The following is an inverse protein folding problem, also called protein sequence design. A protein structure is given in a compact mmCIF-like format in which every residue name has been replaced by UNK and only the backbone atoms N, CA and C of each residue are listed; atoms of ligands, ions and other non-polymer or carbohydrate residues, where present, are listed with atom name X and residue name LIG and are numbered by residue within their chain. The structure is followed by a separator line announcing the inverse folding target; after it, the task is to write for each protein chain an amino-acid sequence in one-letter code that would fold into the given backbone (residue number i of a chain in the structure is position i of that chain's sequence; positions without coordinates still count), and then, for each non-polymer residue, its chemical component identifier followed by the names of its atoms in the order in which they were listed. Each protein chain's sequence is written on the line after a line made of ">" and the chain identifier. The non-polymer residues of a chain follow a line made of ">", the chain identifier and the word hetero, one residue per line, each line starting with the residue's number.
data_IF_153146973175
#
_entry.id   IF_153146973175
#
_cell.length_a   1.000
_cell.length_b   1.000
_cell.length_c   1.000
_cell.angle_alpha   90.00
_cell.angle_beta   90.00
_cell.angle_gamma   90.00
#
_symmetry.space_group_name_H-M   'P 1'
#
loop_
_entity.id
_entity.type
_entity.pdbx_description
1 polymer ?
#
# COMPACT_ATOMS: atom_id res chain seq x y z
N UNK A 1 -5.17 13.73 7.94
CA UNK A 1 -3.77 12.66 7.52
C UNK A 1 -4.87 11.91 6.71
N UNK A 2 -3.92 11.51 5.18
CA UNK A 2 -4.13 10.51 4.11
C UNK A 2 -3.39 9.42 4.16
N UNK A 3 -3.82 8.19 3.52
CA UNK A 3 -2.73 6.90 3.26
C UNK A 3 -3.20 7.12 2.05
N UNK A 4 -1.77 6.67 1.32
CA UNK A 4 -1.50 6.44 0.03
C UNK A 4 -1.26 4.39 -0.07
N UNK A 5 -2.20 3.94 -0.82
CA UNK A 5 -1.57 2.37 -1.09
C UNK A 5 -1.57 2.76 -2.33
N UNK A 6 -0.31 2.02 -2.49
CA UNK A 6 0.73 1.22 -4.03
C UNK A 6 -0.60 0.14 -4.50
N UNK A 7 -1.26 0.03 -5.94
CA UNK A 7 -1.48 -0.74 -6.14
C UNK A 7 -0.88 -2.10 -6.65
N UNK A 8 -0.96 -3.06 -6.72
CA UNK A 8 -0.55 -4.36 -7.19
C UNK A 8 -1.52 -4.66 -8.34
N UNK A 9 -1.16 -4.60 -9.41
CA UNK A 9 -1.67 -4.89 -10.93
C UNK A 9 -0.68 -5.84 -11.83
N UNK A 10 -2.00 -6.27 -13.27
CA UNK A 10 -1.08 -6.58 -13.92
C UNK A 10 -1.03 -5.64 -15.64
N UNK A 11 -1.52 -4.54 -15.33
CA UNK A 11 -2.43 -3.15 -16.27
C UNK A 11 -3.46 -3.68 -16.46
N UNK A 12 -4.47 -4.68 -16.16
CA UNK A 12 -5.44 -5.31 -16.80
C UNK A 12 -6.11 -5.69 -15.37
N UNK A 13 -5.61 -6.17 -14.43
CA UNK A 13 -6.56 -6.69 -13.26
C UNK A 13 -5.91 -6.39 -11.57
N UNK A 14 -6.28 -5.73 -10.82
CA UNK A 14 -6.04 -5.36 -9.81
C UNK A 14 -5.94 -6.84 -8.99
N UNK A 15 -4.80 -7.01 -8.63
CA UNK A 15 -4.59 -8.10 -7.57
C UNK A 15 -5.48 -7.90 -6.13
N UNK A 16 -5.91 -9.04 -6.09
CA UNK A 16 -7.17 -9.34 -4.57
C UNK A 16 -6.14 -8.78 -3.25
N UNK A 17 -5.09 -8.64 -3.43
CA UNK A 17 -3.56 -8.45 -2.53
C UNK A 17 -3.85 -6.89 -1.97
N UNK A 18 -4.16 -6.02 -2.69
CA UNK A 18 -4.70 -4.76 -3.05
C UNK A 18 -6.16 -4.60 -1.94
N UNK A 19 -7.08 -5.71 -2.22
CA UNK A 19 -8.47 -5.41 -1.21
C UNK A 19 -8.40 -6.03 0.33
N UNK A 20 -6.95 -6.97 0.58
CA UNK A 20 -6.83 -6.76 1.42
C UNK A 20 -5.83 -5.81 2.48
N UNK A 21 -4.95 -4.86 1.48
CA UNK A 21 -4.70 -3.82 2.19
C UNK A 21 -5.31 -2.86 2.18
N UNK A 22 -6.41 -2.26 1.55
CA UNK A 22 -7.59 -1.18 1.56
C UNK A 22 -7.84 -1.67 3.33
N UNK A 23 -8.33 -3.02 3.42
CA UNK A 23 -8.56 -3.13 4.87
C UNK A 23 -7.85 -3.15 6.02
N UNK A 24 -6.92 -3.04 5.83
CA UNK A 24 -5.42 -2.14 6.94
C UNK A 24 -5.71 -1.05 6.60
N UNK A 25 -5.67 -0.14 5.95
CA UNK A 25 -6.38 1.09 5.64
C UNK A 25 -7.24 1.41 6.48
N UNK A 26 -8.44 0.89 6.34
CA UNK A 26 -9.74 1.58 7.52
C UNK A 26 -9.52 1.11 9.01
N UNK A 27 -8.53 0.16 9.11
CA UNK A 27 -8.08 0.24 10.91
C UNK A 27 -7.84 1.55 11.25
N UNK A 28 -7.00 2.68 9.92
CA UNK A 28 -6.32 4.06 10.42
C UNK A 28 -7.31 5.34 10.68
N UNK A 29 -8.12 4.63 10.24
CA UNK A 29 -9.88 5.61 10.44
C UNK A 29 -9.90 7.26 9.20
N UNK A 30 -8.45 7.14 8.55
CA UNK A 30 -8.31 8.14 7.48
C UNK A 30 -8.47 7.96 5.98
N UNK A 31 -8.63 8.81 5.67
CA UNK A 31 -8.70 9.17 3.95
C UNK A 31 -7.66 8.28 3.24
N UNK A 32 -8.02 7.44 2.52
CA UNK A 32 -7.31 6.27 1.46
C UNK A 32 -7.77 6.71 0.16
N UNK A 33 -6.29 6.82 -0.63
CA UNK A 33 -5.93 6.97 -1.79
C UNK A 33 -5.17 5.77 -1.91
N UNK A 34 -5.34 5.18 -3.36
CA UNK A 34 -5.19 4.58 -4.26
C UNK A 34 -4.03 4.73 -5.80
N UNK A 35 -3.16 4.51 -5.65
CA UNK A 35 -2.01 4.84 -6.76
C UNK A 35 -1.93 3.34 -7.65
N UNK A 36 -2.13 4.06 -8.75
CA UNK A 36 -2.22 2.69 -10.06
C UNK A 36 -1.26 3.56 -11.17
N UNK A 37 -0.06 2.69 -11.13
CA UNK A 37 1.08 3.12 -12.10
C UNK A 37 1.37 2.34 -12.66
N UNK A 38 1.29 2.06 -13.80
CA UNK A 38 1.18 1.57 -15.14
C UNK A 38 0.63 1.58 -16.35
N UNK A 39 0.85 1.32 -17.62
CA UNK A 39 0.40 1.45 -18.92
C UNK A 39 -0.91 1.06 -19.55
N UNK A 40 -1.79 1.20 -20.18
CA UNK A 40 -3.18 1.36 -20.79
C UNK A 40 -4.04 0.85 -19.22
N UNK A 41 -3.68 0.98 -18.78
CA UNK A 41 -4.06 0.22 -17.11
C UNK A 41 -5.90 1.12 -16.47
N UNK A 42 -5.96 1.88 -17.29
CA UNK A 42 -7.40 2.38 -16.52
C UNK A 42 -8.58 1.69 -15.72
N UNK A 43 -8.46 0.59 -16.93
CA UNK A 43 -9.33 -0.73 -16.12
C UNK A 43 -9.18 -1.15 -14.63
N UNK A 44 -7.81 -0.62 -14.73
CA UNK A 44 -7.29 -1.28 -12.87
C UNK A 44 -7.44 0.22 -12.35
N UNK A 45 -7.57 0.93 -12.22
CA UNK A 45 -8.24 2.59 -11.66
C UNK A 45 -9.63 2.56 -11.47
N UNK A 46 -10.36 1.80 -12.83
CA UNK A 46 -12.13 1.69 -12.52
C UNK A 46 -12.07 0.70 -11.09
N UNK A 47 -11.25 -0.52 -11.45
CA UNK A 47 -11.86 -1.79 -10.49
C UNK A 47 -11.62 -0.85 -8.94
N UNK A 48 -9.90 -0.09 -8.60
CA UNK A 48 -9.55 0.32 -7.59
C UNK A 48 -11.10 1.38 -6.61
N UNK A 49 -11.11 2.08 -7.78
CA UNK A 49 -12.50 3.05 -7.77
C UNK A 49 -13.90 2.45 -6.72
N UNK A 50 -13.94 0.89 -7.15
CA UNK A 50 -15.05 0.22 -6.41
C UNK A 50 -14.93 -0.06 -5.63
N UNK A 51 -13.63 0.23 -4.84
CA UNK A 51 -13.30 -0.35 -3.44
C UNK A 51 -13.75 0.56 -2.24
N UNK A 52 -14.66 -0.12 -1.81
CA UNK A 52 -15.47 0.20 -0.56
C UNK A 52 -14.40 1.23 0.91
N UNK A 53 -14.10 2.24 0.70
CA UNK A 53 -13.49 2.76 1.61
C UNK A 53 -12.42 4.03 0.70
N UNK A 54 -12.32 3.57 -0.48
CA UNK A 54 -11.28 4.50 -0.96
C UNK A 54 -12.22 5.49 -1.83
N UNK A 55 -11.74 6.47 -1.49
CA UNK A 55 -11.49 7.94 -1.40
C UNK A 55 -11.47 8.35 -3.18
N UNK A 56 -10.35 8.22 -3.37
CA UNK A 56 -9.41 8.87 -4.43
C UNK A 56 -9.22 8.01 -5.44
N UNK A 57 -8.76 7.50 -7.02
CA UNK A 57 -7.61 7.24 -7.43
C UNK A 57 -6.50 7.82 -7.82
N UNK A 58 -5.64 7.85 -7.87
CA UNK A 58 -4.62 8.40 -8.63
C UNK A 58 -4.12 7.56 -9.53
N UNK A 59 -4.20 8.04 -11.04
CA UNK A 59 -3.94 6.89 -11.91
C UNK A 59 -2.65 7.60 -12.89
N UNK A 60 -1.69 7.04 -12.84
CA UNK A 60 -0.37 7.41 -13.62
C UNK A 60 -0.68 6.74 -14.42
N UNK A 61 -0.63 7.17 -16.05
CA UNK A 61 -0.80 5.77 -17.22
C UNK A 61 0.05 6.74 -17.91
N UNK A 62 1.74 5.62 -17.59
CA UNK A 62 2.98 6.24 -18.68
C UNK A 62 3.45 4.96 -19.06
N UNK A 63 4.17 4.80 -19.93
CA UNK A 63 5.30 3.59 -21.26
C UNK A 63 6.25 3.24 -19.85
N UNK A 64 6.73 4.22 -19.64
CA UNK A 64 7.91 4.14 -17.76
C UNK A 64 7.32 3.42 -16.62
N UNK A 65 6.13 3.51 -16.78
CA UNK A 65 5.52 2.08 -15.61
C UNK A 65 4.74 0.72 -16.39
N UNK A 66 5.41 0.52 -17.66
CA UNK A 66 4.68 -0.66 -18.21
C UNK A 66 4.84 -1.93 -17.48
N UNK A 67 5.83 -2.43 -17.04
CA UNK A 67 6.59 -3.52 -16.23
C UNK A 67 6.79 -3.53 -15.01
N UNK A 68 6.31 -2.37 -14.43
CA UNK A 68 6.47 -2.17 -12.86
C UNK A 68 7.34 -2.69 -12.53
N UNK A 69 8.42 -1.66 -12.87
CA UNK A 69 9.88 -2.09 -12.37
C UNK A 69 9.77 -1.12 -10.82
N UNK A 70 10.28 -1.74 -9.78
CA UNK A 70 10.08 -1.65 -8.33
C UNK A 70 11.08 0.47 -8.62
N UNK A 71 11.85 0.46 -8.70
CA UNK A 71 12.77 1.51 -9.37
C UNK A 71 11.99 2.77 -10.04
N UNK A 72 11.02 2.71 -11.06
CA UNK A 72 10.62 4.06 -10.96
C UNK A 72 9.09 3.65 -10.26
N UNK A 73 8.66 3.06 -10.01
CA UNK A 73 7.62 3.28 -8.79
C UNK A 73 7.68 3.82 -7.53
N UNK A 74 9.02 3.33 -7.18
CA UNK A 74 9.06 4.18 -5.65
C UNK A 74 9.96 5.36 -6.01
N UNK A 75 10.54 5.99 -6.82
CA UNK A 75 10.49 7.19 -7.25
C UNK A 75 9.03 7.94 -7.26
N UNK A 76 8.06 7.81 -8.13
CA UNK A 76 7.06 8.17 -7.98
C UNK A 76 6.42 8.62 -6.80
N UNK A 77 6.28 7.29 -5.94
CA UNK A 77 5.65 7.18 -4.67
C UNK A 77 6.74 8.39 -3.55
N UNK A 78 7.25 7.98 -3.96
CA UNK A 78 8.97 9.55 -3.11
C UNK A 78 7.85 10.93 -3.33
N UNK A 79 7.99 11.14 -4.25
CA UNK A 79 7.31 12.73 -4.99
C UNK A 79 6.16 12.64 -4.57
N UNK A 80 5.24 11.47 -4.44
CA UNK A 80 3.89 11.80 -3.76
C UNK A 80 3.58 11.91 -2.66
N UNK A 81 4.35 10.94 -1.88
CA UNK A 81 5.05 10.93 -0.04
C UNK A 81 4.00 12.32 1.02
N UNK A 82 5.21 13.45 0.65
CA UNK A 82 5.07 15.09 1.32
C UNK A 82 2.92 15.02 1.35
N UNK A 83 2.50 14.22 1.20
CA UNK A 83 0.94 14.45 1.07
C UNK A 83 0.24 13.36 1.84
N UNK A 84 1.19 12.32 2.69
CA UNK A 84 0.47 11.64 3.07
C UNK A 84 1.24 11.11 4.28
N UNK A 85 0.66 10.53 5.20
CA UNK A 85 0.84 9.99 6.31
C UNK A 85 1.76 9.09 6.67
N UNK A 86 0.90 7.98 5.73
CA UNK A 86 0.75 6.70 5.69
C UNK A 86 1.30 6.12 4.45
N UNK A 87 1.96 5.06 4.15
CA UNK A 87 2.61 4.50 2.56
C UNK A 87 2.41 3.37 2.94
N UNK A 88 1.14 2.17 2.12
CA UNK A 88 1.28 1.29 2.87
C UNK A 88 0.80 0.36 1.34
N UNK A 89 1.65 -0.88 0.83
CA UNK A 89 1.30 -1.95 0.06
C UNK A 89 1.16 -3.64 0.21
N UNK A 90 0.97 -4.40 -0.18
CA UNK A 90 0.80 -5.57 -0.03
C UNK A 90 2.54 -6.35 0.03
N UNK A 91 2.10 -6.93 1.39
CA UNK A 91 3.25 -7.60 1.90
C UNK A 91 3.66 -9.03 0.48
N UNK A 92 3.45 -8.72 -0.95
CA UNK A 92 3.81 -9.62 -1.94
C UNK A 92 4.80 -9.17 -2.52
N UNK A 93 5.49 -9.93 -3.18
CA UNK A 93 7.26 -9.54 -4.10
C UNK A 93 7.11 -8.37 -4.71
N UNK A 94 5.94 -7.53 -4.72
CA UNK A 94 5.96 -6.51 -5.61
C UNK A 94 5.94 -5.03 -4.54
N UNK A 95 5.23 -5.11 -3.29
CA UNK A 95 5.24 -4.68 -2.20
C UNK A 95 7.06 -4.67 -1.69
N UNK A 96 7.16 -5.94 -1.38
CA UNK A 96 8.45 -5.83 -0.67
C UNK A 96 9.85 -5.68 -1.50
N UNK A 97 10.01 -4.99 -2.78
CA UNK A 97 10.48 -4.46 -3.86
C UNK A 97 10.97 -2.98 -4.03
N UNK A 98 8.86 -2.08 -3.74
CA UNK A 98 8.93 -1.10 -4.10
C UNK A 98 9.18 -0.29 -2.55
N UNK A 99 8.27 -1.11 -1.41
CA UNK A 99 8.78 -0.10 0.05
C UNK A 99 9.73 -0.06 0.53
N UNK A 100 10.59 -0.80 0.46
CA UNK A 100 12.17 -0.81 0.95
C UNK A 100 12.57 0.66 0.45
N UNK A 101 12.44 0.65 -1.07
CA UNK A 101 13.11 1.46 -1.48
C UNK A 101 12.63 3.53 -1.49
N UNK A 102 11.50 3.13 -1.09
CA UNK A 102 10.56 4.29 -0.91
C UNK A 102 10.82 4.53 0.70
N UNK A 103 11.49 3.15 1.46
CA UNK A 103 11.85 4.36 3.10
C UNK A 103 13.47 4.21 3.12
N UNK A 104 13.81 3.45 1.82
CA UNK A 104 15.32 4.36 2.08
C UNK A 104 15.48 5.50 1.29
N UNK A 105 14.87 5.77 0.69
CA UNK A 105 14.92 7.22 -0.33
C UNK A 105 14.66 8.85 0.84
N UNK A 106 13.34 8.51 1.93
CA UNK A 106 12.52 8.97 2.61
C UNK A 106 13.12 8.93 3.86
N UNK A 107 14.37 8.47 4.35
CA UNK A 107 15.10 7.88 5.28
C UNK A 107 14.49 7.91 6.64
N UNK A 108 13.27 7.10 6.50
CA UNK A 108 11.98 6.29 7.40
C UNK A 108 12.28 4.89 7.70
N UNK A 109 11.90 4.17 8.52
CA UNK A 109 12.12 2.54 9.16
C UNK A 109 10.67 2.10 7.98
N UNK A 110 10.88 1.00 7.41
CA UNK A 110 9.59 0.51 7.42
C UNK A 110 9.51 -0.50 8.13
N UNK A 111 7.88 -0.58 8.25
CA UNK A 111 7.56 -2.22 9.02
C UNK A 111 6.60 -3.03 8.62
N UNK A 112 7.42 -4.11 8.35
CA UNK A 112 7.40 -4.89 6.88
C UNK A 112 5.90 -5.53 7.60
N UNK A 113 5.51 -6.66 6.57
CA UNK A 113 4.48 -7.87 6.86
C UNK A 113 3.62 -7.34 8.22
N UNK A 114 2.86 -6.68 8.41
CA UNK A 114 1.78 -6.20 9.30
C UNK A 114 0.87 -7.22 9.64
N UNK A 115 -0.05 -7.80 10.54
CA UNK A 115 -0.69 -8.44 10.88
C UNK A 115 -1.92 -7.96 11.48
N UNK A 116 -1.47 -6.81 12.03
CA UNK A 116 -2.74 -5.72 12.97
C UNK A 116 -2.07 -4.35 12.57
N UNK A 117 -3.20 -3.41 13.20
CA UNK A 117 -2.63 -2.06 13.14
C UNK A 117 -3.75 -1.41 15.28
N UNK A 118 -2.97 -1.26 15.69
CA UNK A 118 -3.31 -0.77 16.79
C UNK A 118 -3.49 0.63 17.18
N UNK A 119 -2.74 1.38 16.19
CA UNK A 119 -3.11 2.84 16.58
C UNK A 119 -2.34 3.55 15.39
N UNK A 120 -2.30 5.02 15.01
CA UNK A 120 -1.91 5.36 13.68
C UNK A 120 -0.20 4.98 13.55
N UNK A 121 0.54 4.80 14.95
CA UNK A 121 1.93 4.62 14.73
C UNK A 121 2.32 2.81 15.34
N UNK A 122 1.20 2.41 15.41
CA UNK A 122 1.63 1.21 16.67
C UNK A 122 0.89 0.16 15.97
N UNK A 123 1.75 -1.00 15.43
CA UNK A 123 1.51 -1.72 14.40
C UNK A 123 2.25 -3.44 14.90
N UNK A 124 1.63 -4.73 14.69
CA UNK A 124 2.03 -6.17 14.75
C UNK A 124 2.18 -6.70 13.40
N UNK A 125 3.50 -7.16 13.82
CA UNK A 125 3.79 -7.77 12.91
C UNK A 125 4.83 -9.69 13.53
N UNK A 126 4.61 -10.66 12.68
CA UNK A 126 5.28 -11.90 13.17
C UNK A 126 6.91 -11.28 12.79
N UNK A 127 7.22 -12.14 14.07
CA UNK A 127 8.48 -12.72 14.32
C UNK A 127 8.93 -13.54 14.17
N UNK A 128 10.51 -14.06 14.02
CA UNK A 128 11.19 -15.49 14.34
C UNK A 128 9.68 -16.94 13.49
N UNK A 129 9.98 -16.26 11.94
CA UNK A 129 9.22 -17.61 11.32
C UNK A 129 8.00 -17.60 11.69
N UNK A 130 7.62 -16.71 12.24
CA UNK A 130 6.03 -16.41 12.99
C UNK A 130 5.56 -17.06 14.14
N UNK A 131 6.89 -17.22 15.21
CA UNK A 131 6.72 -18.10 16.29
C UNK A 131 6.51 -17.11 17.47
N UNK A 132 6.62 -16.24 16.82
CA UNK A 132 6.00 -14.66 18.00
C UNK A 132 5.73 -13.37 17.39
N UNK A 133 5.02 -12.56 17.78
CA UNK A 133 4.54 -11.64 17.31
C UNK A 133 5.08 -10.27 18.33
N UNK A 134 5.43 -8.85 17.46
CA UNK A 134 6.48 -8.07 17.85
C UNK A 134 5.58 -6.55 17.55
N UNK A 135 5.36 -6.12 18.53
CA UNK A 135 4.53 -4.56 18.67
C UNK A 135 5.59 -3.35 18.28
N UNK A 136 5.53 -2.75 17.15
CA UNK A 136 6.34 -1.98 16.62
C UNK A 136 5.74 -0.71 16.95
N UNK A 137 6.17 0.16 17.39
CA UNK A 137 5.99 1.61 17.43
C UNK A 137 6.59 2.52 16.39
N UNK A 138 6.01 3.51 15.49
CA UNK A 138 7.03 4.35 14.59
C UNK A 138 6.96 5.76 15.00
N UNK A 139 7.97 6.18 15.21
CA UNK A 139 8.01 7.66 15.48
C UNK A 139 8.17 8.54 14.47
N UNK A 140 8.42 7.67 12.76
CA UNK A 140 8.49 8.68 11.65
C UNK A 140 7.68 9.36 11.26
N UNK A 141 7.49 10.54 10.18
CA UNK A 141 6.41 11.48 9.93
C UNK A 141 5.42 10.44 9.32
N UNK A 142 6.25 9.79 8.41
CA UNK A 142 5.57 9.00 7.21
C UNK A 142 6.30 7.79 7.43
N UNK A 143 4.85 6.92 7.46
CA UNK A 143 5.22 5.67 8.10
C UNK A 143 4.21 4.68 6.69
N UNK A 144 5.58 3.32 6.79
CA UNK A 144 6.16 3.14 5.08
C UNK A 144 6.01 1.42 5.59
N UNK A 145 4.43 0.73 5.23
CA UNK A 145 4.39 -0.18 5.92
C UNK A 145 4.13 -0.94 4.58
N UNK A 146 4.25 -2.54 4.91
CA UNK A 146 3.64 -3.52 3.87
C UNK A 146 2.85 -4.30 4.74
N UNK A 147 1.66 -4.82 3.76
CA UNK A 147 0.52 -5.36 4.71
C UNK A 147 0.92 -6.78 4.76
N UNK A 148 0.44 -7.49 5.42
CA UNK A 148 0.54 -9.13 4.92
C UNK A 148 -1.33 -9.65 4.68
N UNK A 149 -1.11 -10.20 3.52
CA UNK A 149 -2.42 -10.42 2.75
C UNK A 149 -3.27 -10.97 3.98
N UNK A 150 -2.84 -12.18 4.91
CA UNK A 150 -4.04 -13.16 5.33
C UNK A 150 -3.84 -12.40 6.99
N UNK A 151 -3.41 -11.60 6.84
CA UNK A 151 -3.71 -10.99 8.40
C UNK A 151 -4.92 -9.92 8.36
N UNK A 152 -5.71 -9.91 7.21
CA UNK A 152 -6.63 -8.71 7.14
C UNK A 152 -7.46 -9.50 5.87
N UNK A 153 -8.61 -9.40 5.90
CA UNK A 153 -10.09 -9.51 5.30
C UNK A 153 -10.03 -8.75 3.82
N UNK A 154 -10.16 -9.63 2.95
CA UNK A 154 -10.65 -8.58 1.90
C UNK A 154 -11.81 -7.51 1.58
N UNK A 155 -12.05 -6.07 1.54
CA UNK A 155 -12.89 -4.73 1.37
C UNK A 155 -13.97 -5.35 0.44
N UNK A 156 -14.87 -4.52 1.13
CA UNK A 156 -15.96 -5.27 -0.17
C UNK A 156 -15.75 -4.18 -1.25
N UNK A 157 -16.81 -4.31 -1.92
CA UNK A 157 -16.10 -3.94 -3.75
C UNK A 157 -18.10 -3.18 -4.39
N UNK A 158 -18.18 -2.10 -4.46
CA UNK A 158 -19.36 -1.40 -5.08
C UNK A 158 -19.71 -2.25 -6.98
N UNK A 159 -20.87 -2.60 -6.96
CA UNK A 159 -21.12 -3.47 -7.93
C UNK A 159 -21.87 -1.94 -9.11
N UNK A 160 -21.67 -0.75 -8.62
CA UNK A 160 -22.01 -0.32 -9.49
C UNK A 160 -20.86 0.66 -10.38
#
# INVERSE_FOLDING_TARGET
>A
MTILIVAEHDNVELKASVLNTVTAGHKLEMEIHVLVAGRDCSAVAESAAKLIGVSKVLLVDAEIYQHGLSEDVASLVVSMAPNYSHILAPATSFGKNVLPRVAAQLDVAQVSDIVAIEAENTFVRPIYAGNALATVVSSDAIKVLTVRTTGFDACATSDE
#
